data_IF_263228593512
#
_entry.id   IF_263228593512
#
_cell.length_a   1.000
_cell.length_b   1.000
_cell.length_c   1.000
_cell.angle_alpha   90.00
_cell.angle_beta   90.00
_cell.angle_gamma   90.00
#
_symmetry.space_group_name_H-M   'P 1'
#
loop_
_entity.id
_entity.type
_entity.pdbx_description
1 polymer ?
#
# COMPACT_ATOMS: atom_id res chain seq x y z
N UNK A 1 10.83 -41.61 33.33
CA UNK A 1 10.75 -40.52 33.05
C UNK A 1 11.90 -39.65 32.62
N UNK A 2 12.18 -39.13 31.54
CA UNK A 2 11.29 -38.38 30.65
C UNK A 2 11.93 -38.06 29.27
N UNK A 3 10.94 -38.12 28.63
CA UNK A 3 10.73 -38.12 27.09
C UNK A 3 11.65 -36.22 26.87
N UNK A 4 12.92 -36.05 26.06
CA UNK A 4 13.41 -35.24 24.99
C UNK A 4 12.72 -35.11 23.51
N UNK A 5 11.35 -34.15 23.27
CA UNK A 5 11.14 -33.82 22.31
C UNK A 5 12.27 -33.37 21.76
N UNK A 6 13.28 -33.35 21.06
CA UNK A 6 13.49 -32.56 20.08
C UNK A 6 12.85 -31.82 19.05
N UNK A 7 12.61 -30.11 19.22
CA UNK A 7 11.47 -29.60 18.48
C UNK A 7 12.22 -29.60 16.50
N UNK A 8 11.25 -29.80 15.78
CA UNK A 8 11.27 -29.56 14.80
C UNK A 8 11.07 -27.87 14.80
N UNK A 9 11.90 -27.21 14.23
CA UNK A 9 11.89 -25.87 14.33
C UNK A 9 11.20 -25.39 12.78
N UNK A 10 10.30 -25.45 12.49
CA UNK A 10 9.63 -25.33 11.52
C UNK A 10 9.85 -23.90 10.86
N UNK A 11 9.82 -23.83 9.56
CA UNK A 11 10.03 -22.71 8.94
C UNK A 11 9.09 -21.33 9.15
N UNK A 12 10.22 -20.65 9.62
CA UNK A 12 9.70 -19.54 9.74
C UNK A 12 9.72 -19.07 8.20
N UNK A 13 7.90 -18.58 7.69
CA UNK A 13 7.10 -18.32 7.06
C UNK A 13 7.85 -16.68 7.47
N UNK A 14 8.03 -15.81 6.73
CA UNK A 14 8.09 -14.39 6.55
C UNK A 14 6.27 -13.94 6.42
N UNK A 15 5.89 -14.67 7.59
CA UNK A 15 4.07 -13.87 7.80
C UNK A 15 4.30 -12.31 7.93
N UNK A 16 4.36 -11.44 7.36
CA UNK A 16 4.18 -9.84 7.51
C UNK A 16 2.91 -9.82 8.33
N UNK A 17 3.75 -9.48 9.35
CA UNK A 17 2.74 -9.17 10.56
C UNK A 17 2.13 -7.98 10.53
N UNK A 18 0.70 -8.28 11.29
CA UNK A 18 0.10 -6.40 11.44
C UNK A 18 1.40 -5.39 12.45
N UNK A 19 2.21 -5.74 12.54
CA UNK A 19 2.93 -5.22 13.39
C UNK A 19 4.12 -4.29 12.81
N UNK A 20 4.03 -4.96 10.72
CA UNK A 20 4.91 -4.34 10.04
C UNK A 20 4.12 -3.30 9.44
N UNK A 21 2.58 -2.69 9.59
CA UNK A 21 2.24 -1.57 9.02
C UNK A 21 1.84 -0.46 10.04
N UNK A 22 2.44 0.82 9.91
CA UNK A 22 1.25 1.75 10.28
C UNK A 22 0.01 2.55 9.66
N UNK A 23 -1.05 2.53 10.71
CA UNK A 23 -2.17 3.50 9.64
C UNK A 23 -1.95 4.82 9.91
N UNK A 24 -1.48 5.11 8.37
CA UNK A 24 -1.76 6.51 8.42
C UNK A 24 -2.67 7.22 7.38
N UNK A 25 -3.01 8.73 7.36
CA UNK A 25 -3.51 9.37 6.11
C UNK A 25 -2.91 9.38 5.17
N UNK A 26 -4.06 9.66 4.28
CA UNK A 26 -2.96 10.32 2.61
C UNK A 26 -2.60 11.31 2.87
N UNK A 27 -2.39 12.50 3.84
CA UNK A 27 -1.90 13.56 3.81
C UNK A 27 -0.47 13.17 3.77
N UNK A 28 -0.21 12.13 5.37
CA UNK A 28 1.31 11.74 5.51
C UNK A 28 2.13 10.64 4.84
N UNK A 29 1.08 10.21 3.37
CA UNK A 29 1.67 9.64 2.27
C UNK A 29 3.24 10.06 1.64
N UNK A 30 4.56 9.70 1.89
CA UNK A 30 5.34 10.70 0.92
C UNK A 30 6.28 9.37 -0.27
N UNK A 31 6.78 10.12 -0.75
CA UNK A 31 7.66 9.45 -1.90
C UNK A 31 8.34 8.68 -1.35
N UNK A 32 8.95 7.03 -1.60
CA UNK A 32 9.28 6.19 -0.98
C UNK A 32 8.87 5.23 -0.40
N UNK A 33 7.83 5.48 0.05
CA UNK A 33 6.22 4.62 1.08
C UNK A 33 6.09 3.40 0.24
N UNK A 34 6.13 2.31 0.95
CA UNK A 34 5.80 1.03 0.80
C UNK A 34 4.07 0.92 1.30
N UNK A 35 2.83 1.12 0.68
CA UNK A 35 2.09 1.96 0.86
C UNK A 35 0.62 0.17 0.56
N UNK A 36 -0.44 -0.19 1.40
CA UNK A 36 -1.56 -1.03 1.27
C UNK A 36 -2.40 -0.10 0.94
N UNK A 37 -3.42 0.10 0.08
CA UNK A 37 -4.37 1.35 -0.72
C UNK A 37 -5.89 0.15 0.10
N UNK A 38 -6.64 0.82 0.55
CA UNK A 38 -8.28 -0.06 1.05
C UNK A 38 -8.96 0.01 -0.43
N UNK A 39 -8.65 -1.43 -1.18
CA UNK A 39 -9.24 -1.13 -2.50
C UNK A 39 -10.54 -1.02 -2.58
N UNK A 40 -10.97 -1.15 -1.39
CA UNK A 40 -12.91 -1.57 -1.65
C UNK A 40 -13.05 0.06 -1.05
N UNK A 41 -11.79 0.99 -0.46
CA UNK A 41 -13.29 1.80 0.15
C UNK A 41 -13.52 3.20 -1.22
N UNK A 42 -14.61 3.99 -1.02
CA UNK A 42 -15.01 3.96 -2.34
C UNK A 42 -14.50 5.92 -2.05
N UNK A 43 -13.93 6.28 -1.43
CA UNK A 43 -13.14 7.17 -1.51
C UNK A 43 -11.52 7.25 -2.44
N UNK A 44 -11.16 5.83 -2.65
CA UNK A 44 -10.18 5.66 -3.13
C UNK A 44 -10.10 5.41 -4.59
N UNK A 45 -9.81 5.66 -5.76
CA UNK A 45 -9.92 6.07 -7.43
C UNK A 45 -8.85 5.64 -7.95
N UNK A 46 -8.91 4.21 -8.88
CA UNK A 46 -7.74 4.17 -9.51
C UNK A 46 -7.77 4.24 -10.95
N UNK A 47 -6.78 5.20 -11.83
CA UNK A 47 -6.62 5.71 -12.75
C UNK A 47 -5.63 4.57 -14.04
N UNK A 48 -5.66 3.81 -14.16
CA UNK A 48 -5.27 3.31 -15.26
C UNK A 48 -5.06 3.31 -16.80
N UNK A 49 -3.53 4.09 -17.15
CA UNK A 49 -3.51 4.62 -18.56
C UNK A 49 -3.81 3.42 -19.19
N UNK A 50 -4.52 3.36 -20.34
CA UNK A 50 -4.57 2.12 -21.16
C UNK A 50 -3.40 2.23 -21.60
N UNK A 51 -2.51 1.20 -22.19
CA UNK A 51 -1.53 0.51 -22.60
C UNK A 51 -0.15 0.29 -21.42
N UNK A 52 -0.38 1.27 -20.32
CA UNK A 52 0.62 0.97 -19.16
C UNK A 52 0.29 -0.34 -18.51
N UNK A 53 -0.18 -0.83 -18.39
CA UNK A 53 -0.98 -2.07 -17.65
C UNK A 53 -1.97 -2.83 -18.24
N UNK A 54 -1.47 -4.12 -18.11
CA UNK A 54 -2.31 -5.06 -19.22
C UNK A 54 -3.79 -5.62 -18.42
N UNK A 55 -3.59 -5.72 -16.98
CA UNK A 55 -4.65 -5.85 -16.26
C UNK A 55 -4.93 -4.57 -14.86
N UNK A 56 -5.45 -4.32 -14.91
CA UNK A 56 -5.59 -2.82 -14.14
C UNK A 56 -5.56 -3.81 -12.64
N UNK A 57 -4.54 -3.49 -11.55
CA UNK A 57 -3.92 -4.25 -10.54
C UNK A 57 -4.91 -3.34 -9.47
N UNK A 58 -5.93 -3.13 -9.73
CA UNK A 58 -6.38 -1.59 -9.15
C UNK A 58 -7.55 -1.95 -7.68
N UNK A 59 -7.96 -3.60 -7.57
CA UNK A 59 -8.68 -4.11 -6.48
C UNK A 59 -8.55 -5.10 -5.89
N UNK A 60 -7.23 -5.17 -5.92
CA UNK A 60 -6.41 -6.43 -4.96
C UNK A 60 -6.62 -5.74 -3.33
N UNK A 61 -6.87 -6.55 -2.48
CA UNK A 61 -6.48 -6.24 -0.91
C UNK A 61 -5.06 -7.20 -0.95
N UNK A 62 -4.20 -6.65 0.31
CA UNK A 62 -2.67 -7.41 0.26
C UNK A 62 -1.77 -7.15 -0.57
N UNK A 63 -2.21 -6.43 -2.04
CA UNK A 63 -0.77 -5.56 -2.62
C UNK A 63 -0.04 -4.48 -2.20
N UNK A 64 0.61 -4.30 -2.58
CA UNK A 64 2.03 -3.69 -1.84
C UNK A 64 2.48 -2.65 -2.73
N UNK A 65 2.61 -1.47 -2.59
CA UNK A 65 2.21 -0.37 -3.85
C UNK A 65 3.38 0.99 -3.31
N UNK A 66 4.34 0.91 -3.59
CA UNK A 66 5.55 1.44 -3.77
C UNK A 66 5.36 2.99 -4.47
N UNK A 67 5.29 4.16 -3.45
CA UNK A 67 5.00 5.38 -3.76
C UNK A 67 5.95 6.26 -4.60
N UNK A 68 5.75 6.47 -6.34
CA UNK A 68 6.82 7.35 -6.56
C UNK A 68 7.13 8.45 -7.01
N UNK A 69 5.84 9.06 -7.03
CA UNK A 69 5.38 10.72 -6.84
C UNK A 69 4.41 10.68 -6.48
N UNK A 70 3.61 12.18 -5.93
CA UNK A 70 2.53 12.94 -5.42
C UNK A 70 2.52 13.71 -6.85
N UNK A 71 1.88 13.64 -7.19
CA UNK A 71 0.90 13.62 -9.00
C UNK A 71 0.30 15.54 -8.52
N UNK A 72 0.35 16.57 -8.58
CA UNK A 72 -0.26 18.24 -8.70
C UNK A 72 -0.48 18.63 -7.64
N UNK A 73 -1.35 19.49 -7.71
CA UNK A 73 -1.80 20.16 -5.78
C UNK A 73 -2.61 19.84 -5.52
N UNK A 74 -2.76 19.51 -4.08
CA UNK A 74 -3.81 18.71 -3.39
C UNK A 74 -5.02 19.86 -3.39
N UNK A 75 -5.85 19.16 -3.98
CA UNK A 75 -7.13 19.94 -4.38
C UNK A 75 -8.04 19.83 -3.02
N UNK A 76 -8.01 20.97 -2.54
CA UNK A 76 -8.79 21.20 -1.49
C UNK A 76 -10.37 21.24 -1.73
N UNK A 77 -11.05 20.15 -0.86
CA UNK A 77 -12.59 20.13 -1.06
C UNK A 77 -13.40 20.37 0.30
N UNK A 78 -14.70 20.64 0.41
CA UNK A 78 -15.24 20.23 1.26
C UNK A 78 -15.46 18.96 1.78
N UNK A 79 -15.38 18.16 1.05
CA UNK A 79 -15.53 16.63 0.93
C UNK A 79 -14.06 15.88 1.76
N UNK A 80 -12.97 16.85 1.90
CA UNK A 80 -11.70 16.65 2.22
C UNK A 80 -10.64 16.57 1.09
N UNK A 81 -9.67 16.69 1.58
CA UNK A 81 -8.13 17.55 0.51
C UNK A 81 -7.85 16.07 -0.04
N UNK A 82 -8.07 16.20 -1.85
CA UNK A 82 -7.40 15.02 -2.57
C UNK A 82 -6.18 15.14 -3.26
N UNK A 83 -5.94 13.57 -2.75
CA UNK A 83 -4.54 13.42 -3.03
C UNK A 83 -4.12 12.57 -4.18
N UNK A 84 -3.33 13.07 -5.26
CA UNK A 84 -3.01 11.84 -6.27
C UNK A 84 -1.46 11.39 -6.39
N UNK A 85 -1.16 10.34 -6.58
CA UNK A 85 -0.20 9.32 -6.48
C UNK A 85 0.20 8.55 -8.12
N UNK A 86 1.66 8.95 -8.11
CA UNK A 86 1.64 7.34 -9.13
C UNK A 86 2.33 6.30 -8.13
N UNK A 87 2.15 5.41 -8.14
CA UNK A 87 2.10 3.66 -7.41
C UNK A 87 2.88 2.90 -8.45
N UNK A 88 3.71 2.03 -7.88
CA UNK A 88 4.42 0.70 -8.47
C UNK A 88 3.93 -0.30 -7.64
N UNK A 89 3.24 -1.16 -8.36
CA UNK A 89 3.14 -2.42 -7.93
C UNK A 89 4.51 -3.06 -7.22
N UNK A 90 4.92 -3.83 -5.73
CA UNK A 90 6.12 -4.42 -5.53
C UNK A 90 6.28 -5.56 -6.10
N UNK A 91 6.92 -5.75 -7.08
CA UNK A 91 7.02 -7.36 -7.86
C UNK A 91 6.81 -7.59 -8.91
N UNK A 92 6.07 -6.84 -9.45
CA UNK A 92 5.16 -7.06 -10.60
C UNK A 92 5.79 -5.39 -11.65
N UNK A 93 5.70 -4.29 -11.09
CA UNK A 93 6.38 -3.04 -11.86
C UNK A 93 5.26 -2.53 -12.61
N UNK A 94 3.56 -2.71 -12.27
CA UNK A 94 2.76 -1.70 -13.04
C UNK A 94 2.65 -0.46 -12.85
N UNK A 95 2.48 0.35 -13.35
CA UNK A 95 2.82 1.60 -12.71
C UNK A 95 1.33 2.11 -12.93
N UNK A 96 0.41 2.82 -12.30
CA UNK A 96 -0.57 3.19 -11.96
C UNK A 96 -0.78 4.31 -11.40
N UNK A 97 -1.82 5.32 -11.53
CA UNK A 97 -2.25 6.65 -10.94
C UNK A 97 -3.53 6.27 -9.64
N UNK A 98 -3.37 6.90 -8.49
CA UNK A 98 -3.72 6.55 -7.30
C UNK A 98 -4.60 7.80 -6.81
N UNK A 99 -6.23 8.21 -6.98
CA UNK A 99 -6.32 9.17 -5.83
C UNK A 99 -7.13 8.72 -4.75
N UNK A 100 -6.91 9.41 -3.48
CA UNK A 100 -7.77 9.06 -2.86
C UNK A 100 -7.97 10.33 -1.47
N UNK A 101 -8.70 10.25 -0.75
CA UNK A 101 -9.28 11.43 0.24
C UNK A 101 -8.65 11.42 1.35
N UNK A 102 -8.12 12.99 1.86
CA UNK A 102 -7.01 13.25 3.15
C UNK A 102 -7.97 12.13 4.48
N UNK A 103 -8.86 12.09 4.43
CA UNK A 103 -9.23 11.35 6.13
C UNK A 103 -9.31 10.06 5.67
N UNK A 104 -8.84 9.42 4.19
CA UNK A 104 -8.82 7.69 4.37
C UNK A 104 -7.57 7.14 5.03
N UNK A 105 -7.99 6.01 5.78
CA UNK A 105 -6.41 5.48 6.71
C UNK A 105 -6.02 4.64 5.24
N UNK A 106 -4.91 4.50 5.17
CA UNK A 106 -3.84 3.52 4.32
C UNK A 106 -3.08 2.99 5.31
N UNK A 107 -2.39 1.61 4.95
CA UNK A 107 -1.50 1.01 5.98
C UNK A 107 -0.10 0.88 4.92
N UNK A 108 0.79 1.84 5.28
CA UNK A 108 2.14 1.97 5.15
C UNK A 108 2.88 1.12 5.94
N UNK A 109 3.67 0.09 4.96
CA UNK A 109 4.88 -0.81 5.42
C UNK A 109 5.99 -0.17 6.09
N UNK A 110 6.13 -0.46 7.74
CA UNK A 110 7.13 0.11 7.76
C UNK A 110 8.45 -0.05 7.19
N UNK A 111 9.59 1.26 6.98
CA UNK A 111 10.47 0.68 6.67
C UNK A 111 11.64 -0.35 7.42
N UNK A 112 12.24 -1.13 7.11
CA UNK A 112 12.89 -1.61 7.95
C UNK A 112 14.08 -1.31 8.12
N UNK A 113 13.89 0.03 9.04
CA UNK A 113 15.58 0.52 9.58
C UNK A 113 16.48 -0.62 9.88
N UNK A 114 17.30 -1.57 9.00
CA UNK A 114 18.36 -1.90 9.46
C UNK A 114 19.67 -1.20 9.64
#
# INVERSE_FOLDING_TARGET
MARRGAGEDEEGSDAVTEHDYDAIRAEEIQRGDNIEFPSDHPDVKWHVEEGRASNPPCNQPGVLWYVEALVGDVLISPLGDLYTFTVKEVGAGAEVEVKIRGHVPVRRYRRNHG
#
